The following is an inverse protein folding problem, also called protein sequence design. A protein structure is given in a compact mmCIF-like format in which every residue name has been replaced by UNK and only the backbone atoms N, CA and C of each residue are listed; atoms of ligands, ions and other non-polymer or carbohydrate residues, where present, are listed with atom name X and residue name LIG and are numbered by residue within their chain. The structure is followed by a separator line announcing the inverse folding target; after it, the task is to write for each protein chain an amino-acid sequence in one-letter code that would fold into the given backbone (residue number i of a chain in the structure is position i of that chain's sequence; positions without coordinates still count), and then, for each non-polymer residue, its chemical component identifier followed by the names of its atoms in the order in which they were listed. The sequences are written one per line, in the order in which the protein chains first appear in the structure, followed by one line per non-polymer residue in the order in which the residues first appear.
data_IF_664661291479
#
_entry.id   IF_664661291479
#
_cell.length_a   1.000
_cell.length_b   1.000
_cell.length_c   1.000
_cell.angle_alpha   90.00
_cell.angle_beta   90.00
_cell.angle_gamma   90.00
#
_symmetry.space_group_name_H-M   'P 1'
#
loop_
_entity.id
_entity.type
_entity.pdbx_description
1 polymer ?
#
# COMPACT_ATOMS: atom_id res chain seq x y z
N UNK A 1 23.69 19.69 8.62
CA UNK A 1 23.06 20.79 9.13
C UNK A 1 21.44 20.94 8.26
N UNK A 2 20.84 21.08 9.19
CA UNK A 2 19.05 21.05 9.20
C UNK A 2 19.01 22.22 8.33
N UNK A 3 18.53 22.24 6.65
CA UNK A 3 17.95 23.42 5.70
C UNK A 3 17.36 24.48 6.21
N UNK A 4 16.75 24.62 7.58
CA UNK A 4 16.43 25.48 8.01
C UNK A 4 17.90 26.44 8.77
N UNK A 5 18.69 25.91 9.73
CA UNK A 5 20.21 26.26 10.35
C UNK A 5 20.93 26.85 9.30
N UNK A 6 21.02 25.95 8.11
CA UNK A 6 21.35 26.69 6.89
C UNK A 6 21.03 28.07 6.39
N UNK A 7 20.08 27.84 6.18
CA UNK A 7 19.41 29.58 6.00
C UNK A 7 19.34 30.24 7.17
N UNK A 8 19.45 29.83 8.24
CA UNK A 8 19.59 31.28 9.27
C UNK A 8 21.23 31.52 9.38
N UNK A 9 22.69 30.50 8.96
CA UNK A 9 23.51 31.12 8.89
C UNK A 9 24.23 31.53 7.53
N UNK A 10 22.81 31.71 6.95
CA UNK A 10 22.70 32.56 5.44
C UNK A 10 22.43 33.94 5.56
N UNK A 11 22.29 34.40 7.15
CA UNK A 11 21.73 35.76 7.43
C UNK A 11 19.99 35.95 7.03
N UNK A 12 19.25 34.93 6.58
CA UNK A 12 17.59 34.71 6.16
C UNK A 12 17.20 35.07 8.11
N UNK A 13 16.36 35.94 8.57
CA UNK A 13 15.21 35.71 9.11
C UNK A 13 14.55 34.68 9.71
N UNK A 14 13.98 34.19 10.72
CA UNK A 14 13.37 32.90 11.34
C UNK A 14 12.30 32.44 10.49
N UNK A 15 11.27 33.83 10.60
CA UNK A 15 9.93 33.85 9.28
C UNK A 15 10.46 33.45 8.03
N UNK A 16 11.64 33.88 7.48
CA UNK A 16 11.87 33.82 5.93
C UNK A 16 12.34 31.59 5.44
N UNK A 17 13.37 31.92 6.46
CA UNK A 17 14.65 30.58 7.10
C UNK A 17 12.99 29.25 6.73
N UNK A 18 11.82 29.33 7.67
CA UNK A 18 10.65 28.76 8.04
C UNK A 18 10.29 28.40 6.59
N UNK A 19 9.48 29.56 5.62
CA UNK A 19 8.89 29.76 4.40
C UNK A 19 9.84 28.84 2.95
N UNK A 20 11.26 29.60 3.12
CA UNK A 20 11.96 29.07 2.47
C UNK A 20 12.62 27.46 2.30
N UNK A 21 12.40 27.49 3.74
CA UNK A 21 12.83 25.33 3.91
C UNK A 21 11.39 24.57 3.54
N UNK A 22 10.19 24.53 3.50
CA UNK A 22 9.40 24.37 2.32
C UNK A 22 9.00 24.82 0.99
N UNK A 23 9.68 25.88 0.56
CA UNK A 23 9.29 26.09 -0.42
C UNK A 23 10.37 25.32 -1.63
N UNK A 24 12.00 25.50 -0.68
CA UNK A 24 13.06 24.73 -1.58
C UNK A 24 13.47 23.46 -1.18
N UNK A 25 12.47 22.53 -0.34
CA UNK A 25 13.10 21.16 -0.74
C UNK A 25 11.35 20.36 -0.59
N UNK A 26 10.27 20.77 0.33
CA UNK A 26 8.98 19.32 -0.41
C UNK A 26 8.58 19.87 -1.87
N UNK A 27 8.39 21.24 -1.78
CA UNK A 27 7.75 21.35 -3.46
C UNK A 27 8.29 20.84 -4.08
N UNK A 28 9.62 21.10 -4.66
CA UNK A 28 10.24 20.83 -5.80
C UNK A 28 10.43 18.97 -5.92
N UNK A 29 10.51 18.62 -4.51
CA UNK A 29 10.22 17.37 -4.55
C UNK A 29 8.57 16.49 -5.31
N UNK A 30 7.64 16.83 -4.51
CA UNK A 30 6.52 17.31 -4.85
C UNK A 30 6.24 17.17 -6.12
N UNK A 31 6.99 18.03 -6.72
CA UNK A 31 6.56 18.54 -8.31
C UNK A 31 7.20 17.13 -8.74
N UNK A 32 8.49 17.06 -8.53
CA UNK A 32 9.12 16.16 -9.48
C UNK A 32 8.39 14.68 -9.43
N UNK A 33 8.10 14.36 -8.34
CA UNK A 33 7.39 12.84 -8.03
C UNK A 33 5.99 13.41 -9.20
N UNK A 34 5.06 14.53 -9.00
CA UNK A 34 3.98 14.53 -9.78
C UNK A 34 4.63 14.74 -11.59
N UNK A 35 5.23 15.23 -11.77
CA UNK A 35 5.94 14.86 -12.69
C UNK A 35 5.95 13.45 -13.40
N UNK A 36 6.42 12.89 -12.76
CA UNK A 36 7.43 11.00 -12.87
C UNK A 36 6.24 10.42 -12.63
N UNK A 37 5.29 10.99 -12.07
CA UNK A 37 3.57 9.85 -11.87
C UNK A 37 3.13 10.22 -13.65
N UNK A 38 3.07 11.23 -14.43
CA UNK A 38 2.46 11.87 -15.32
C UNK A 38 3.35 11.21 -16.66
N UNK A 39 4.51 10.50 -15.99
CA UNK A 39 5.19 10.04 -17.71
C UNK A 39 5.46 9.10 -17.34
N UNK A 40 5.42 8.02 -16.44
CA UNK A 40 5.56 6.89 -15.71
C UNK A 40 4.05 6.21 -15.21
N UNK A 41 3.03 6.59 -15.26
CA UNK A 41 1.41 6.54 -14.77
C UNK A 41 0.76 5.82 -15.76
N UNK A 42 1.13 5.24 -16.54
CA UNK A 42 0.27 5.05 -18.10
C UNK A 42 -0.05 3.50 -17.89
N UNK A 43 -0.33 2.64 -16.73
CA UNK A 43 -0.78 1.38 -16.82
C UNK A 43 -1.74 1.29 -15.97
N UNK A 44 -2.91 0.19 -16.80
CA UNK A 44 -3.97 -0.32 -16.41
C UNK A 44 -3.99 -1.39 -15.70
N UNK A 45 -5.10 -2.04 -15.17
CA UNK A 45 -4.95 -3.63 -14.55
C UNK A 45 -4.90 -4.61 -15.70
N UNK A 46 -4.42 -4.73 -16.85
CA UNK A 46 -4.64 -5.36 -17.88
C UNK A 46 -3.50 -4.89 -19.19
N UNK A 47 -2.57 -3.85 -18.46
CA UNK A 47 -1.48 -3.87 -19.54
C UNK A 47 -1.91 -1.96 -20.09
N UNK A 48 -1.01 -2.06 -21.34
CA UNK A 48 -1.06 -0.76 -21.83
C UNK A 48 -2.41 0.06 -21.57
N UNK A 49 -2.35 1.45 -21.31
CA UNK A 49 -3.81 1.95 -21.34
C UNK A 49 -4.53 1.95 -22.47
N UNK A 50 -4.09 1.49 -24.19
CA UNK A 50 -4.23 1.58 -25.20
C UNK A 50 -5.40 0.53 -25.25
N UNK A 51 -5.06 -0.85 -24.44
CA UNK A 51 -5.80 -1.53 -24.42
C UNK A 51 -6.89 -2.25 -23.63
N UNK A 52 -7.42 -0.77 -23.02
CA UNK A 52 -8.25 -0.93 -22.33
C UNK A 52 -9.77 -1.61 -22.48
N UNK A 53 -10.16 -1.64 -24.02
CA UNK A 53 -11.34 -2.16 -24.42
C UNK A 53 -11.02 -3.65 -25.08
N UNK A 54 -9.82 -4.49 -24.28
CA UNK A 54 -9.72 -5.84 -25.33
C UNK A 54 -9.53 -6.26 -24.15
N UNK A 55 -10.13 -6.02 -22.74
CA UNK A 55 -9.84 -7.25 -21.83
C UNK A 55 -10.65 -8.32 -21.50
N UNK A 56 -10.18 -9.57 -21.32
CA UNK A 56 -11.25 -11.27 -21.22
C UNK A 56 -12.44 -10.06 -20.49
N UNK A 57 -12.57 -9.36 -19.51
CA UNK A 57 -13.40 -9.00 -18.49
C UNK A 57 -14.71 -8.35 -19.57
N UNK A 58 -14.25 -7.54 -20.41
CA UNK A 58 -15.20 -6.98 -21.44
C UNK A 58 -15.79 -7.76 -22.79
N UNK A 59 -14.84 -8.98 -22.73
CA UNK A 59 -15.49 -10.06 -23.96
C UNK A 59 -16.57 -10.81 -23.50
N UNK A 60 -16.40 -11.15 -21.49
CA UNK A 60 -17.40 -11.95 -21.12
C UNK A 60 -18.50 -10.93 -20.97
N UNK A 61 -18.89 -9.48 -20.96
CA UNK A 61 -20.15 -8.56 -20.66
C UNK A 61 -20.49 -8.69 -21.81
N UNK A 62 -19.84 -8.71 -23.51
CA UNK A 62 -20.79 -8.80 -24.47
C UNK A 62 -20.79 -10.20 -24.61
N UNK A 63 -20.64 -10.91 -24.18
CA UNK A 63 -21.51 -11.95 -24.06
C UNK A 63 -22.78 -12.20 -23.52
N UNK A 64 -22.81 -11.73 -22.19
CA UNK A 64 -23.88 -11.42 -21.42
C UNK A 64 -24.95 -10.60 -21.54
N UNK A 65 -24.49 -9.49 -22.42
CA UNK A 65 -25.31 -8.47 -23.07
C UNK A 65 -26.03 -8.68 -24.42
N UNK A 66 -25.98 -9.98 -24.86
CA UNK A 66 -26.33 -10.78 -26.31
C UNK A 66 -28.03 -10.90 -25.06
N UNK A 67 -29.04 -10.44 -25.98
CA UNK A 67 -30.56 -11.04 -25.76
C UNK A 67 -30.54 -12.22 -26.12
N UNK A 68 -30.91 -13.36 -25.15
CA UNK A 68 -31.16 -14.61 -25.11
C UNK A 68 -32.13 -14.61 -26.37
N UNK A 69 -32.43 -15.34 -26.97
CA UNK A 69 -33.71 -15.70 -28.11
C UNK A 69 -33.96 -16.29 -28.01
N UNK A 70 -35.68 -15.10 -27.42
CA UNK A 70 -36.72 -15.26 -27.70
C UNK A 70 -37.85 -16.92 -28.21
N UNK A 71 -37.92 -17.74 -26.98
CA UNK A 71 -38.32 -18.75 -27.90
C UNK A 71 -39.88 -19.13 -27.07
N UNK A 72 -40.34 -18.13 -28.07
CA UNK A 72 -42.04 -17.88 -27.77
C UNK A 72 -42.26 -19.21 -28.55
N UNK A 73 -42.65 -20.31 -28.31
CA UNK A 73 -43.91 -21.33 -28.67
C UNK A 73 -44.10 -22.61 -28.22
N UNK A 74 -44.86 -23.12 -27.45
CA UNK A 74 -45.20 -24.53 -27.63
C UNK A 74 -46.16 -24.51 -28.68
N UNK A 75 -46.16 -25.09 -29.80
CA UNK A 75 -47.03 -26.40 -30.21
C UNK A 75 -46.26 -26.91 -31.92
N UNK A 76 -45.71 -28.24 -31.98
CA UNK A 76 -46.32 -29.16 -32.40
C UNK A 76 -45.12 -30.77 -32.28
N UNK A 77 -46.09 -31.62 -32.22
CA UNK A 77 -45.67 -32.68 -32.24
C UNK A 77 -45.22 -33.34 -33.83
N UNK A 78 -44.07 -34.32 -33.61
CA UNK A 78 -43.87 -35.08 -34.42
C UNK A 78 -43.73 -34.95 -35.94
N UNK A 79 -42.76 -34.61 -36.40
CA UNK A 79 -41.86 -35.73 -37.42
C UNK A 79 -40.18 -34.97 -38.45
N UNK A 80 -39.90 -36.34 -38.28
CA UNK A 80 -38.75 -36.01 -39.45
C UNK A 80 -37.38 -36.33 -39.00
N UNK A 81 -37.05 -37.16 -38.40
CA UNK A 81 -35.49 -37.19 -38.50
C UNK A 81 -34.93 -37.75 -40.30
N UNK A 82 -33.31 -36.82 -39.97
CA UNK A 82 -32.69 -36.67 -40.79
C UNK A 82 -32.27 -35.51 -41.75
N UNK A 83 -31.56 -34.99 -41.53
CA UNK A 83 -30.45 -34.42 -42.19
C UNK A 83 -29.14 -33.94 -41.10
N UNK A 84 -28.18 -34.78 -40.66
CA UNK A 84 -26.48 -33.72 -40.27
C UNK A 84 -25.49 -34.12 -41.29
N UNK A 85 -26.16 -32.52 -41.47
CA UNK A 85 -25.30 -31.86 -42.43
C UNK A 85 -23.91 -31.37 -41.46
N UNK A 86 -22.46 -31.86 -41.35
CA UNK A 86 -21.53 -31.66 -40.74
C UNK A 86 -21.01 -30.62 -41.59
N UNK A 87 -20.87 -29.08 -40.70
CA UNK A 87 -19.49 -27.74 -41.77
C UNK A 87 -19.03 -27.95 -40.77
N UNK A 88 -17.42 -28.52 -40.94
CA UNK A 88 -16.11 -28.56 -40.20
C UNK A 88 -15.97 -27.56 -40.48
N UNK A 89 -15.88 -26.44 -39.08
CA UNK A 89 -14.79 -25.05 -39.14
C UNK A 89 -13.66 -25.86 -38.51
N UNK A 90 -12.59 -25.43 -38.45
CA UNK A 90 -11.38 -26.47 -38.32
C UNK A 90 -11.10 -25.21 -37.38
N UNK A 91 -11.15 -25.50 -35.65
CA UNK A 91 -10.82 -24.80 -34.60
C UNK A 91 -9.12 -25.39 -34.24
N UNK A 92 -8.26 -24.47 -35.52
CA UNK A 92 -7.02 -24.41 -35.00
C UNK A 92 -6.66 -24.22 -33.95
N UNK A 93 -6.17 -25.44 -32.93
CA UNK A 93 -5.22 -25.20 -31.69
C UNK A 93 -4.48 -24.82 -32.10
N UNK A 94 -4.11 -23.28 -31.72
CA UNK A 94 -2.71 -22.83 -31.42
C UNK A 94 -2.87 -21.64 -29.96
N UNK A 95 -1.86 -22.70 -29.03
CA UNK A 95 -1.88 -22.26 -27.50
C UNK A 95 -2.09 -20.51 -27.61
N UNK A 96 -2.85 -20.68 -26.57
CA UNK A 96 -2.35 -19.23 -25.57
C UNK A 96 -3.66 -19.43 -24.64
N UNK A 97 -4.16 -20.02 -24.08
CA UNK A 97 -5.40 -20.07 -23.17
C UNK A 97 -4.37 -20.00 -21.77
N UNK A 98 -4.35 -18.21 -21.46
CA UNK A 98 -4.01 -17.89 -19.97
C UNK A 98 -4.47 -18.95 -18.79
N UNK A 99 -3.91 -19.65 -18.39
CA UNK A 99 -4.44 -20.06 -17.18
C UNK A 99 -5.06 -19.71 -15.72
N UNK A 100 -6.36 -18.93 -16.25
CA UNK A 100 -7.12 -17.84 -15.00
C UNK A 100 -6.93 -19.13 -13.86
N UNK A 101 -5.63 -18.87 -12.83
CA UNK A 101 -5.47 -19.15 -11.66
C UNK A 101 -6.40 -18.74 -10.40
N UNK A 102 -7.18 -18.01 -10.74
CA UNK A 102 -8.48 -17.42 -9.81
C UNK A 102 -9.22 -16.97 -10.46
N UNK A 103 -10.77 -17.61 -9.98
CA UNK A 103 -11.84 -16.74 -10.11
C UNK A 103 -12.17 -15.39 -9.47
N UNK A 104 -11.18 -15.42 -8.40
CA UNK A 104 -10.73 -14.10 -7.81
C UNK A 104 -10.57 -12.71 -8.57
N UNK A 105 -9.69 -12.94 -9.73
CA UNK A 105 -8.58 -11.92 -10.46
C UNK A 105 -9.78 -11.77 -11.94
N UNK A 106 -10.94 -12.15 -11.92
CA UNK A 106 -11.71 -11.34 -12.97
C UNK A 106 -12.51 -10.61 -11.93
N UNK A 107 -12.77 -9.36 -11.62
CA UNK A 107 -13.52 -7.98 -11.05
C UNK A 107 -14.42 -8.04 -11.95
N UNK A 108 -15.66 -8.76 -12.23
CA UNK A 108 -16.76 -8.03 -13.18
C UNK A 108 -17.17 -6.97 -12.52
N UNK A 109 -17.03 -5.60 -13.23
CA UNK A 109 -17.28 -4.77 -12.68
C UNK A 109 -18.65 -4.51 -12.41
N UNK A 110 -19.53 -4.78 -11.72
CA UNK A 110 -21.13 -4.52 -11.44
C UNK A 110 -21.08 -3.11 -11.32
N UNK A 111 -22.29 -2.13 -11.94
CA UNK A 111 -22.47 -0.81 -11.39
C UNK A 111 -22.84 -0.22 -10.52
N UNK A 112 -22.30 0.25 -9.74
CA UNK A 112 -22.61 0.61 -7.94
C UNK A 112 -24.14 1.05 -8.16
N UNK A 113 -24.86 -0.16 -7.47
CA UNK A 113 -26.27 0.45 -6.99
C UNK A 113 -26.11 0.56 -5.59
N UNK A 114 -27.22 1.81 -4.88
CA UNK A 114 -26.92 1.91 -3.42
C UNK A 114 -27.10 0.82 -2.91
N UNK A 115 -27.83 -0.06 -3.00
CA UNK A 115 -28.10 -1.49 -2.64
C UNK A 115 -26.81 -2.21 -2.32
N UNK A 116 -26.18 -2.79 -3.43
CA UNK A 116 -24.51 -3.16 -3.59
C UNK A 116 -23.60 -2.31 -2.65
N UNK A 117 -23.65 -0.78 -2.18
CA UNK A 117 -22.94 -0.32 -1.98
C UNK A 117 -23.25 -0.54 -0.41
N UNK A 118 -23.90 -0.42 -0.25
CA UNK A 118 -24.07 -0.71 1.50
C UNK A 118 -24.12 -1.88 1.80
N UNK A 119 -24.42 -3.29 0.95
CA UNK A 119 -24.28 -4.63 0.91
C UNK A 119 -22.32 -4.67 1.13
N UNK A 120 -21.52 -3.79 0.67
CA UNK A 120 -19.87 -3.98 0.76
C UNK A 120 -19.77 -3.40 1.49
N UNK A 121 -20.07 -1.85 2.43
CA UNK A 121 -19.78 -1.55 3.58
C UNK A 121 -20.26 -1.94 4.86
N UNK A 122 -21.18 -2.90 5.34
CA UNK A 122 -21.69 -3.35 6.22
C UNK A 122 -20.56 -4.88 5.82
N UNK A 123 -20.09 -5.47 5.19
CA UNK A 123 -19.20 -6.53 4.99
C UNK A 123 -18.26 -6.35 5.89
N UNK A 124 -17.80 -6.92 7.23
CA UNK A 124 -16.59 -7.13 7.69
C UNK A 124 -15.70 -6.83 7.02
N UNK A 125 -15.32 -7.42 6.33
CA UNK A 125 -14.06 -8.16 5.39
C UNK A 125 -13.52 -7.07 4.69
N UNK A 126 -14.29 -6.11 3.80
CA UNK A 126 -13.96 -4.68 3.43
C UNK A 126 -13.29 -4.17 4.05
N UNK A 127 -13.25 -4.17 5.84
CA UNK A 127 -12.72 -2.97 6.71
C UNK A 127 -11.43 -3.16 7.26
N UNK A 128 -11.49 -4.89 6.87
CA UNK A 128 -9.82 -5.39 7.54
C UNK A 128 -8.88 -4.61 6.67
N UNK A 129 -8.43 -4.68 5.65
CA UNK A 129 -7.27 -4.09 4.80
C UNK A 129 -7.43 -2.20 5.13
N UNK A 130 -8.55 -1.90 5.20
CA UNK A 130 -8.82 -0.17 5.88
C UNK A 130 -8.12 -0.32 7.02
N UNK A 131 -8.75 -1.19 7.91
CA UNK A 131 -8.16 -1.21 9.56
C UNK A 131 -6.64 -1.81 9.35
N UNK A 132 -6.21 -2.80 9.07
CA UNK A 132 -4.64 -2.28 9.11
C UNK A 132 -3.81 -1.51 8.66
N UNK A 133 -4.21 -0.46 7.47
CA UNK A 133 -3.71 0.44 7.00
C UNK A 133 -3.74 1.65 7.75
N UNK A 134 -5.01 2.02 8.62
CA UNK A 134 -4.91 2.66 9.71
C UNK A 134 -4.19 2.58 10.81
N UNK A 135 -3.92 1.69 11.20
CA UNK A 135 -3.12 1.03 12.21
C UNK A 135 -1.34 1.00 11.90
N UNK A 136 -1.46 1.03 10.86
CA UNK A 136 0.39 0.61 10.34
C UNK A 136 1.11 2.24 10.20
N UNK A 137 -0.20 2.74 8.77
CA UNK A 137 -0.10 4.50 8.88
C UNK A 137 0.02 5.09 9.73
N UNK A 138 -1.41 4.96 11.03
CA UNK A 138 -1.23 5.74 11.97
C UNK A 138 -0.15 5.93 13.02
N UNK A 139 0.43 4.58 12.90
CA UNK A 139 1.76 4.73 14.69
C UNK A 139 2.93 5.03 12.99
N UNK A 140 3.50 5.09 12.13
CA UNK A 140 4.30 5.98 11.25
C UNK A 140 4.44 7.53 11.90
N UNK A 141 2.45 8.13 11.59
CA UNK A 141 2.42 9.61 11.42
C UNK A 141 2.55 9.84 13.16
N UNK A 142 2.22 8.77 14.09
CA UNK A 142 2.61 9.47 15.48
C UNK A 142 3.86 9.33 15.80
N UNK A 143 4.82 8.21 15.32
CA UNK A 143 6.16 8.04 15.41
C UNK A 143 6.84 9.54 14.97
N UNK A 144 6.45 9.78 13.70
CA UNK A 144 7.06 10.81 12.94
C UNK A 144 7.39 12.40 13.35
N UNK A 145 5.64 12.39 14.39
CA UNK A 145 5.27 13.61 14.69
C UNK A 145 5.82 13.93 16.25
N UNK A 146 6.17 12.56 16.88
CA UNK A 146 6.26 12.39 18.07
C UNK A 146 7.20 12.56 18.74
N UNK A 147 8.37 11.15 18.21
CA UNK A 147 9.32 10.78 18.80
C UNK A 147 10.56 11.86 18.94
N UNK A 148 10.36 13.11 18.15
CA UNK A 148 11.55 14.02 18.30
C UNK A 148 11.37 14.56 19.83
N UNK A 149 10.18 14.96 20.41
CA UNK A 149 9.63 15.40 21.44
C UNK A 149 9.86 14.79 22.08
N UNK A 150 9.69 13.23 22.65
CA UNK A 150 9.57 12.17 23.25
C UNK A 150 11.32 12.28 23.56
N UNK A 151 12.24 11.50 22.75
CA UNK A 151 13.50 12.09 22.55
C UNK A 151 14.13 13.29 23.64
N UNK A 152 13.90 14.68 22.84
CA UNK A 152 14.31 15.58 23.52
C UNK A 152 14.02 15.14 25.17
N UNK A 153 12.83 15.12 25.42
CA UNK A 153 12.13 15.07 27.03
C UNK A 153 12.92 14.33 28.04
N UNK A 154 13.37 13.13 27.30
CA UNK A 154 13.96 11.82 28.18
C UNK A 154 15.47 12.28 28.18
N UNK A 155 16.23 12.54 27.79
CA UNK A 155 17.36 12.86 27.25
C UNK A 155 18.28 14.42 27.59
N UNK A 156 17.32 15.27 27.70
CA UNK A 156 17.91 17.27 27.78
C UNK A 156 18.49 16.77 29.26
N UNK A 157 19.84 17.69 29.15
CA UNK A 157 20.53 17.90 30.43
C UNK A 157 20.71 16.17 31.22
N UNK A 158 20.64 15.31 30.48
CA UNK A 158 21.38 14.15 31.10
C UNK A 158 22.40 13.67 29.69
N UNK A 159 21.95 14.03 28.85
CA UNK A 159 23.64 13.77 27.47
C UNK A 159 24.18 14.93 27.47
N UNK A 160 25.46 15.14 27.18
CA UNK A 160 26.19 16.51 26.73
C UNK A 160 25.26 17.13 25.74
N UNK A 161 25.23 17.98 25.23
CA UNK A 161 24.66 18.89 24.18
C UNK A 161 23.59 18.14 23.08
N UNK A 162 22.89 16.98 23.71
CA UNK A 162 21.56 17.06 23.13
C UNK A 162 20.64 17.79 23.62
N UNK A 163 20.79 18.55 22.19
CA UNK A 163 19.70 19.99 21.96
C UNK A 163 18.25 19.12 20.95
N UNK A 164 17.49 19.93 20.71
CA UNK A 164 16.19 19.76 20.26
C UNK A 164 16.14 19.31 18.63
N UNK A 165 17.60 20.11 17.85
CA UNK A 165 18.17 19.65 16.46
C UNK A 165 18.22 18.59 16.32
N UNK A 166 19.32 17.82 17.81
CA UNK A 166 19.76 16.66 17.87
C UNK A 166 18.85 15.30 17.91
N UNK A 167 17.73 15.65 18.46
CA UNK A 167 16.41 14.72 18.82
C UNK A 167 15.63 14.54 17.24
N UNK A 168 15.61 16.00 16.48
CA UNK A 168 15.05 16.09 15.58
C UNK A 168 15.80 15.11 14.16
N UNK A 169 17.08 15.01 14.32
CA UNK A 169 18.22 14.49 13.37
C UNK A 169 17.58 12.87 13.86
N UNK A 170 17.82 12.53 14.60
CA UNK A 170 17.45 11.23 15.09
C UNK A 170 16.17 10.42 14.49
N UNK A 171 15.16 11.86 15.06
CA UNK A 171 13.87 11.34 14.21
C UNK A 171 13.67 11.15 12.61
N UNK A 172 14.18 11.97 12.30
CA UNK A 172 14.53 11.96 10.92
C UNK A 172 14.82 10.54 10.44
N UNK A 173 15.93 9.47 10.90
CA UNK A 173 15.87 8.34 10.39
C UNK A 173 14.61 8.29 10.16
N UNK A 174 13.69 7.44 11.38
CA UNK A 174 12.72 6.84 10.92
C UNK A 174 11.57 7.69 9.88
N UNK A 175 11.35 8.79 9.39
CA UNK A 175 11.27 9.44 7.66
C UNK A 175 12.25 8.84 6.62
N UNK A 176 13.35 8.47 6.80
CA UNK A 176 14.36 8.27 5.58
C UNK A 176 14.33 6.94 5.07
N UNK A 177 13.89 5.96 6.56
CA UNK A 177 13.91 4.73 6.35
C UNK A 177 12.46 4.31 5.11
N UNK A 178 11.47 5.07 5.38
CA UNK A 178 10.61 4.74 4.11
C UNK A 178 10.81 4.64 3.03
N UNK A 179 11.89 5.49 2.59
CA UNK A 179 12.46 5.13 1.06
C UNK A 179 13.04 4.19 0.63
N UNK A 180 13.45 3.36 1.67
CA UNK A 180 14.01 1.98 1.07
C UNK A 180 13.29 0.80 2.04
N UNK A 181 12.50 1.27 2.64
CA UNK A 181 11.83 0.24 3.19
C UNK A 181 10.40 -0.03 2.50
N UNK A 182 10.00 0.85 2.05
CA UNK A 182 8.74 1.03 0.87
C UNK A 182 8.71 0.23 -0.06
N UNK A 183 10.03 0.38 -1.11
CA UNK A 183 10.12 -0.43 -2.36
C UNK A 183 10.42 -1.38 -2.35
N UNK A 184 11.33 -2.31 -1.13
CA UNK A 184 12.22 -3.54 -0.76
C UNK A 184 10.54 -3.53 -0.27
N UNK A 185 9.51 -3.37 0.45
CA UNK A 185 8.27 -4.14 1.19
C UNK A 185 7.35 -4.77 -0.46
N UNK A 186 7.37 -3.88 -1.21
CA UNK A 186 6.63 -3.72 -2.09
C UNK A 186 7.25 -5.28 -2.99
N UNK A 187 8.71 -5.47 -3.10
CA UNK A 187 9.41 -6.14 -3.70
C UNK A 187 9.09 -7.83 -3.26
N UNK A 188 9.33 -7.55 -1.39
CA UNK A 188 9.44 -8.66 -0.67
C UNK A 188 7.93 -9.31 -0.72
N UNK A 189 6.77 -8.47 -0.99
CA UNK A 189 5.22 -8.91 -0.98
C UNK A 189 5.32 -9.48 -2.85
N UNK A 190 5.73 -9.02 -3.59
CA UNK A 190 5.48 -9.90 -4.86
C UNK A 190 6.17 -10.92 -5.21
N UNK A 191 7.41 -11.44 -4.71
CA UNK A 191 8.09 -12.29 -4.11
C UNK A 191 7.15 -13.65 -3.53
N UNK A 192 6.68 -12.61 -2.38
CA UNK A 192 5.78 -13.74 -1.59
C UNK A 192 4.66 -14.40 -2.17
N UNK A 193 4.00 -13.39 -3.04
CA UNK A 193 3.06 -13.32 -4.12
C UNK A 193 3.14 -14.77 -4.79
N UNK A 194 4.60 -14.31 -5.72
CA UNK A 194 4.64 -15.40 -6.75
C UNK A 194 5.02 -16.87 -6.31
N UNK A 195 5.43 -17.21 -5.25
CA UNK A 195 5.45 -18.54 -4.36
C UNK A 195 4.32 -18.78 -3.74
N UNK A 196 3.48 -18.14 -3.28
CA UNK A 196 2.10 -18.47 -2.31
C UNK A 196 0.99 -18.00 -2.37
N UNK A 197 1.21 -16.70 -3.33
CA UNK A 197 -0.22 -16.70 -3.99
C UNK A 197 -0.93 -15.51 -2.85
N UNK A 198 -2.44 -15.62 -2.87
CA UNK A 198 -2.73 -14.27 -2.50
C UNK A 198 -2.87 -14.88 -0.61
N UNK A 199 -2.66 -16.10 -0.26
CA UNK A 199 -2.60 -16.66 1.30
C UNK A 199 -1.35 -16.27 1.12
N UNK A 200 -0.34 -16.06 0.77
CA UNK A 200 0.70 -15.78 1.12
C UNK A 200 0.92 -14.59 1.92
N UNK A 201 0.80 -13.04 0.48
CA UNK A 201 0.02 -11.84 1.20
C UNK A 201 -0.64 -11.67 2.52
N UNK A 202 -1.53 -12.42 2.19
CA UNK A 202 -2.48 -12.26 4.27
C UNK A 202 -1.60 -13.05 4.79
N UNK A 203 -1.09 -13.66 5.51
CA UNK A 203 -0.06 -14.16 6.15
C UNK A 203 1.20 -13.28 6.50
N UNK A 204 2.04 -13.01 4.94
CA UNK A 204 2.93 -11.93 5.30
C UNK A 204 2.85 -10.51 6.06
N UNK A 205 1.63 -10.28 5.44
CA UNK A 205 0.76 -8.74 6.10
C UNK A 205 0.72 -9.04 7.57
N UNK A 206 0.20 -10.07 8.39
CA UNK A 206 -0.24 -10.75 9.75
C UNK A 206 1.15 -10.48 10.28
N UNK A 207 1.83 -10.92 9.63
CA UNK A 207 3.41 -11.10 10.91
C UNK A 207 4.24 -10.01 10.39
N UNK A 208 3.89 -9.09 9.49
CA UNK A 208 4.87 -8.02 9.49
C UNK A 208 3.66 -7.12 10.70
N UNK A 209 2.68 -7.04 10.73
CA UNK A 209 1.74 -6.38 11.91
C UNK A 209 1.89 -6.68 13.28
N UNK A 210 2.63 -8.22 13.23
CA UNK A 210 2.72 -9.25 14.63
C UNK A 210 3.83 -8.47 15.43
N UNK A 211 5.31 -8.40 14.11
CA UNK A 211 5.96 -8.01 14.62
C UNK A 211 6.51 -6.50 14.89
N UNK A 212 5.55 -5.80 13.81
CA UNK A 212 5.37 -3.66 14.66
C UNK A 212 4.85 -4.27 15.87
N UNK A 213 3.88 -5.09 16.32
CA UNK A 213 3.56 -4.82 18.00
C UNK A 213 3.79 -5.36 18.67
N UNK A 214 5.34 -6.94 18.60
CA UNK A 214 5.47 -7.08 19.48
C UNK A 214 6.49 -6.26 19.95
N UNK A 215 7.43 -5.36 18.71
CA UNK A 215 8.51 -4.19 18.91
C UNK A 215 7.99 -3.10 19.59
N UNK A 216 6.82 -2.56 19.39
CA UNK A 216 6.37 -1.22 20.08
C UNK A 216 5.55 -1.88 21.65
N UNK A 217 5.50 -2.63 21.90
CA UNK A 217 5.31 -3.33 23.46
C UNK A 217 6.45 -3.69 24.21
N UNK A 218 7.48 -4.14 23.31
CA UNK A 218 9.13 -4.01 24.37
C UNK A 218 10.03 -2.89 24.64
N UNK A 219 9.46 -2.01 23.14
CA UNK A 219 9.96 -0.49 23.61
C UNK A 219 9.20 0.25 24.60
N UNK A 220 7.54 0.14 25.07
CA UNK A 220 7.05 0.58 26.09
C UNK A 220 7.62 -0.12 26.81
N UNK A 221 7.83 -1.45 27.21
CA UNK A 221 8.46 -2.04 28.78
C UNK A 221 9.76 -1.65 28.91
N UNK A 222 10.59 -1.30 27.94
CA UNK A 222 11.81 -1.25 28.06
C UNK A 222 12.22 0.43 28.89
N UNK A 223 11.20 1.18 27.79
CA UNK A 223 11.13 2.62 28.41
C UNK A 223 10.00 2.58 30.04
N UNK A 224 9.29 1.89 30.68
CA UNK A 224 9.33 1.89 31.80
C UNK A 224 9.91 1.30 32.69
N UNK A 225 10.51 0.16 32.12
CA UNK A 225 11.71 -0.78 33.23
C UNK A 225 12.75 0.62 33.63
N UNK A 226 13.04 1.32 32.82
CA UNK A 226 14.07 2.83 32.97
C UNK A 226 13.65 3.83 33.88
N UNK A 227 12.41 3.81 34.61
CA UNK A 227 12.33 5.00 35.30
C UNK A 227 13.11 5.53 36.80
N UNK A 228 14.24 6.16 36.20
CA UNK A 228 15.18 6.68 37.04
C UNK A 228 15.63 6.18 38.17
N UNK A 229 17.16 5.97 38.29
CA UNK A 229 18.15 6.73 38.14
C UNK A 229 18.95 6.13 36.61
N UNK A 230 18.20 5.06 36.17
CA UNK A 230 19.32 4.42 34.79
C UNK A 230 18.38 5.32 33.64
N UNK A 231 19.38 5.74 32.65
CA UNK A 231 18.59 6.17 31.39
C UNK A 231 18.35 5.04 30.52
N UNK A 232 17.41 4.47 29.67
CA UNK A 232 17.70 3.55 28.54
C UNK A 232 18.23 4.15 27.45
N UNK A 233 19.26 3.31 27.07
CA UNK A 233 20.39 3.35 26.01
C UNK A 233 19.87 3.97 24.95
N UNK A 234 19.91 5.08 24.45
CA UNK A 234 19.23 5.94 23.39
C UNK A 234 19.16 4.67 22.15
N UNK A 235 20.47 4.21 21.84
CA UNK A 235 20.94 3.00 20.67
C UNK A 235 19.74 1.92 20.64
N UNK A 236 19.09 1.29 22.26
CA UNK A 236 17.99 0.54 22.54
C UNK A 236 16.83 1.06 22.00
N UNK A 237 16.63 2.29 22.09
CA UNK A 237 15.54 2.98 21.95
C UNK A 237 15.18 3.05 20.19
N UNK A 238 16.09 3.60 20.29
CA UNK A 238 16.41 3.52 18.19
C UNK A 238 15.56 2.19 17.61
N UNK A 239 16.82 1.82 18.08
CA UNK A 239 17.09 0.06 17.93
C UNK A 239 15.84 -0.42 17.61
N UNK A 240 15.17 -0.83 18.96
CA UNK A 240 13.63 -1.09 18.93
C UNK A 240 12.23 -0.75 17.65
N UNK A 241 12.48 0.99 17.92
CA UNK A 241 11.20 1.52 16.99
C UNK A 241 11.96 1.46 16.03
N UNK A 242 13.18 1.80 15.33
CA UNK A 242 13.36 1.19 14.03
C UNK A 242 12.55 -0.20 13.18
N UNK A 243 13.05 -0.77 14.39
CA UNK A 243 12.45 -2.47 13.69
C UNK A 243 11.03 -2.29 13.61
N UNK A 244 10.19 -1.39 14.70
CA UNK A 244 8.54 -1.64 14.79
C UNK A 244 8.55 -0.60 12.95
N UNK A 245 9.06 0.78 13.01
CA UNK A 245 8.69 1.10 11.92
C UNK A 245 9.59 0.27 10.28
N UNK A 246 10.16 -0.76 10.07
CA UNK A 246 10.26 -1.33 9.40
C UNK A 246 9.49 -1.91 9.24
N UNK A 247 8.93 -2.90 9.83
CA UNK A 247 8.10 -3.83 9.90
C UNK A 247 6.65 -3.26 9.76
N UNK A 248 6.27 -2.13 9.88
CA UNK A 248 4.65 -1.05 9.67
C UNK A 248 5.27 -0.68 8.35
N UNK A 249 5.80 -0.96 7.80
CA UNK A 249 6.24 0.20 5.92
C UNK A 249 6.21 -1.39 4.99
N UNK A 250 6.82 -2.82 5.94
CA UNK A 250 6.47 -4.16 4.64
C UNK A 250 5.54 -4.82 4.75
#
# INVERSE_FOLDING_TARGET
VATYEGLRHLGLTQHVAWRVSFAAVPAPVLIFVAVLTLIFGWDHPAGRWEDRHHVPAAALQDELNQPEPQNDSESDLEKAKKKAQVSVHVVEAADAQPQIKSVVDVAVNEVLTWKTAVKIITNPLTWLPALAYVTTFGFELALDAKMADVLYMMYKGKLEGFSRTTAGYYTSIFGFLNIVTRPFGGYVGDVVYRRYGTRGKKWWTISCGLIMGVSTIAGGFYLSGHTAPSLPELSVVMGVFSVAAIFSEL
#
